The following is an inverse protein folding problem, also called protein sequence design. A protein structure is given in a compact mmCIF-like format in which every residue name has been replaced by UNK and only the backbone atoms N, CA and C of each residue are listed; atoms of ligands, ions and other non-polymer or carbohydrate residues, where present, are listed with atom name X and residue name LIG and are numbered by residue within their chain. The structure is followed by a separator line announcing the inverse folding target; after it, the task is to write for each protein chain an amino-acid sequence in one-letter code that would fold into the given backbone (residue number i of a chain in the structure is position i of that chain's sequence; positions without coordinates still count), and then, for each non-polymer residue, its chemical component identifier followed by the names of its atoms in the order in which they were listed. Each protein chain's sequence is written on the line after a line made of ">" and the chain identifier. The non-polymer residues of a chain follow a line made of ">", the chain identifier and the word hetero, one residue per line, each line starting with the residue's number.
data_IF_499333121712
#
_entry.id   IF_499333121712
#
_cell.length_a   1.000
_cell.length_b   1.000
_cell.length_c   1.000
_cell.angle_alpha   90.00
_cell.angle_beta   90.00
_cell.angle_gamma   90.00
#
_symmetry.space_group_name_H-M   'P 1'
#
loop_
_entity.id
_entity.type
_entity.pdbx_description
1 polymer ?
#
# COMPACT_ATOMS: atom_id res chain seq x y z
N UNK A 1 48.01 43.22 15.01
CA UNK A 1 48.26 42.03 16.04
C UNK A 1 49.05 42.41 17.39
N UNK A 2 48.05 42.32 18.36
CA UNK A 2 48.89 43.04 19.70
C UNK A 2 49.19 41.85 20.39
N UNK A 3 50.36 41.67 21.08
CA UNK A 3 50.42 40.85 21.95
C UNK A 3 50.03 41.27 23.35
N UNK A 4 49.89 42.11 23.58
CA UNK A 4 48.59 42.63 24.90
C UNK A 4 47.26 41.95 24.82
N UNK A 5 46.60 42.12 23.70
CA UNK A 5 45.15 41.54 23.82
C UNK A 5 45.24 39.77 23.82
N UNK A 6 45.74 39.03 23.32
CA UNK A 6 46.50 37.43 23.13
C UNK A 6 46.73 37.59 25.31
N UNK A 7 47.55 38.28 26.21
CA UNK A 7 47.89 38.34 27.03
C UNK A 7 46.28 38.39 27.86
N UNK A 8 45.51 39.57 27.68
CA UNK A 8 44.20 39.68 27.95
C UNK A 8 43.56 38.80 27.71
N UNK A 9 43.16 38.04 26.64
CA UNK A 9 42.04 36.69 26.15
C UNK A 9 42.66 35.48 27.15
N UNK A 10 43.98 35.28 27.86
CA UNK A 10 44.65 34.25 28.68
C UNK A 10 43.70 34.38 29.57
N UNK A 11 43.43 35.26 30.44
CA UNK A 11 43.10 35.32 31.68
C UNK A 11 41.48 35.20 31.66
N UNK A 12 41.35 34.66 33.22
CA UNK A 12 39.99 34.02 33.11
C UNK A 12 38.77 34.25 32.98
N UNK A 13 38.64 35.79 33.33
CA UNK A 13 37.48 36.80 32.58
C UNK A 13 37.27 36.99 31.25
N UNK A 14 38.25 37.59 30.67
CA UNK A 14 37.65 37.30 29.86
C UNK A 14 37.84 35.98 28.11
N UNK A 15 37.87 35.25 28.98
CA UNK A 15 38.22 33.55 28.36
C UNK A 15 36.70 33.60 28.87
N UNK A 16 35.80 33.32 29.64
CA UNK A 16 34.76 33.50 29.95
C UNK A 16 33.53 34.22 29.02
N UNK A 17 33.81 35.23 28.89
CA UNK A 17 33.18 36.43 27.54
C UNK A 17 33.11 36.18 26.59
N UNK A 18 34.66 35.74 25.69
CA UNK A 18 34.97 35.17 24.69
C UNK A 18 34.28 34.04 24.56
N UNK A 19 34.30 32.84 25.09
CA UNK A 19 33.45 31.66 25.28
C UNK A 19 31.88 31.80 24.80
N UNK A 20 31.19 32.95 25.61
CA UNK A 20 30.06 33.30 25.63
C UNK A 20 29.61 34.11 24.40
N UNK A 21 30.60 34.29 23.89
CA UNK A 21 30.22 35.85 22.57
C UNK A 21 30.58 34.51 21.34
N UNK A 22 31.56 33.66 21.43
CA UNK A 22 31.71 32.66 20.10
C UNK A 22 30.27 31.52 20.42
N UNK A 23 29.82 31.69 21.08
CA UNK A 23 28.33 31.07 21.41
C UNK A 23 27.35 31.88 20.24
N UNK A 24 27.13 32.93 21.24
CA UNK A 24 26.45 33.84 20.20
C UNK A 24 27.00 33.67 19.01
N UNK A 25 28.01 34.37 17.97
CA UNK A 25 28.10 34.59 16.69
C UNK A 25 27.93 32.99 15.91
N UNK A 26 28.10 31.70 16.83
CA UNK A 26 27.72 30.42 16.14
C UNK A 26 26.40 30.23 16.10
N UNK A 27 25.64 31.46 16.75
CA UNK A 27 24.08 31.20 16.82
C UNK A 27 23.57 32.17 15.56
N UNK A 28 24.24 32.86 14.69
CA UNK A 28 24.24 34.13 14.50
C UNK A 28 23.73 34.94 15.04
N UNK A 29 24.13 35.62 16.34
CA UNK A 29 23.64 36.42 17.13
C UNK A 29 24.98 37.70 16.95
N UNK A 30 24.67 38.52 16.35
CA UNK A 30 25.87 39.21 15.72
C UNK A 30 25.74 41.25 16.08
N UNK A 31 24.30 41.23 16.11
CA UNK A 31 24.10 42.75 16.49
C UNK A 31 24.66 43.81 18.02
N UNK A 32 24.93 45.27 17.70
CA UNK A 32 25.93 45.64 18.58
C UNK A 32 24.68 45.50 19.84
N UNK A 33 23.53 45.54 20.04
CA UNK A 33 22.79 45.31 21.57
C UNK A 33 22.86 43.60 21.81
N UNK A 34 23.62 43.06 21.40
CA UNK A 34 23.60 42.23 21.79
C UNK A 34 24.24 41.44 23.25
N UNK A 35 23.05 41.50 24.39
CA UNK A 35 24.14 41.07 25.84
C UNK A 35 24.77 39.92 25.98
N UNK A 36 26.02 40.06 26.14
CA UNK A 36 26.80 38.50 26.27
C UNK A 36 26.52 38.25 28.03
N UNK A 37 25.70 37.42 28.29
CA UNK A 37 25.15 36.59 29.43
C UNK A 37 26.36 35.81 30.04
N UNK A 38 27.03 36.43 31.01
CA UNK A 38 27.98 35.23 32.11
C UNK A 38 28.26 36.11 32.96
N UNK A 39 28.44 34.87 33.99
CA UNK A 39 28.94 35.54 35.72
C UNK A 39 30.10 35.79 35.67
N UNK A 40 30.65 36.95 36.08
CA UNK A 40 32.18 36.88 36.85
C UNK A 40 32.34 37.21 38.16
N UNK A 41 33.32 36.93 38.89
CA UNK A 41 34.01 37.31 40.02
C UNK A 41 34.46 38.79 39.88
N UNK A 42 34.34 39.50 40.64
CA UNK A 42 35.04 40.45 41.01
C UNK A 42 36.49 40.62 40.33
N UNK A 43 37.77 39.62 40.86
CA UNK A 43 38.38 39.46 39.93
C UNK A 43 38.50 39.78 38.32
N UNK A 44 37.52 38.54 38.38
CA UNK A 44 37.71 38.73 36.21
C UNK A 44 36.49 39.81 35.72
N UNK A 45 36.04 40.73 36.76
CA UNK A 45 35.23 41.64 36.10
C UNK A 45 36.34 42.39 35.46
N UNK A 46 36.95 43.06 37.03
CA UNK A 46 38.66 43.67 36.85
C UNK A 46 39.48 43.53 35.18
N UNK A 47 39.75 42.12 35.17
CA UNK A 47 40.16 41.59 34.34
C UNK A 47 39.79 42.26 32.94
N UNK A 48 38.71 41.98 32.67
CA UNK A 48 37.39 42.55 31.73
C UNK A 48 37.19 44.08 31.62
N UNK A 49 37.40 44.66 32.39
CA UNK A 49 37.37 46.04 32.64
C UNK A 49 39.11 46.99 32.10
N UNK A 50 39.83 46.13 31.92
CA UNK A 50 41.22 46.44 31.48
C UNK A 50 41.32 46.67 29.83
N UNK A 51 39.66 46.40 29.11
CA UNK A 51 39.69 46.85 27.79
C UNK A 51 38.66 47.86 27.56
N UNK A 52 37.27 47.23 28.53
CA UNK A 52 35.92 48.14 28.74
C UNK A 52 36.14 49.17 28.97
N UNK A 53 36.93 49.80 30.34
CA UNK A 53 37.38 50.85 31.03
C UNK A 53 36.60 50.68 32.33
N UNK A 54 37.01 51.55 33.50
CA UNK A 54 36.89 51.62 35.00
C UNK A 54 35.68 51.93 34.71
N UNK A 55 34.63 52.55 34.04
CA UNK A 55 33.23 53.11 34.12
C UNK A 55 32.20 51.76 33.67
N UNK A 56 32.40 51.07 33.14
CA UNK A 56 31.93 49.77 32.77
C UNK A 56 32.23 48.48 34.41
N UNK A 57 33.54 48.53 34.35
CA UNK A 57 33.95 47.92 35.38
C UNK A 57 33.02 48.00 36.88
N UNK A 58 32.83 49.14 37.30
CA UNK A 58 32.07 49.81 38.63
C UNK A 58 30.80 50.13 38.18
N UNK A 59 30.25 50.18 36.95
CA UNK A 59 28.64 50.16 36.65
C UNK A 59 27.99 49.08 36.97
N UNK A 60 28.44 47.59 37.23
CA UNK A 60 27.45 46.64 37.30
C UNK A 60 27.00 46.28 36.23
N UNK A 61 26.73 47.06 34.91
CA UNK A 61 26.17 46.30 34.09
C UNK A 61 26.71 45.41 32.90
N UNK A 62 26.11 45.11 31.90
CA UNK A 62 26.32 43.92 31.20
C UNK A 62 27.08 44.15 29.72
N UNK A 63 27.50 43.32 30.07
CA UNK A 63 28.64 43.44 28.62
C UNK A 63 27.66 43.27 27.16
N UNK A 64 28.01 44.60 26.53
CA UNK A 64 27.62 44.20 24.67
C UNK A 64 28.19 43.54 23.75
N UNK A 65 27.82 43.71 22.57
CA UNK A 65 28.77 43.20 21.42
C UNK A 65 29.16 44.19 21.40
N UNK A 66 28.39 45.17 20.86
CA UNK A 66 29.19 46.69 20.63
C UNK A 66 30.26 46.97 21.72
N UNK A 67 30.07 47.14 22.87
CA UNK A 67 30.84 47.54 23.75
C UNK A 67 32.11 47.16 23.63
N UNK A 68 32.06 45.83 23.35
CA UNK A 68 33.28 44.93 23.26
C UNK A 68 34.42 44.81 21.68
N UNK A 69 33.33 45.26 20.71
CA UNK A 69 33.91 45.30 19.68
C UNK A 69 34.95 46.70 20.06
N UNK A 70 33.97 47.72 20.20
CA UNK A 70 34.82 48.83 20.17
C UNK A 70 35.66 49.33 21.24
N UNK A 71 35.85 48.80 22.37
CA UNK A 71 36.91 48.27 22.85
C UNK A 71 37.76 47.31 22.69
N UNK A 72 38.21 46.56 21.60
CA UNK A 72 38.83 46.01 21.04
C UNK A 72 39.75 46.65 20.00
N UNK A 73 38.48 47.39 19.25
CA UNK A 73 39.34 47.98 18.05
C UNK A 73 39.79 49.26 18.77
N UNK A 74 39.91 49.64 19.73
CA UNK A 74 40.85 50.79 19.88
C UNK A 74 41.86 50.12 21.02
N UNK A 75 42.00 49.01 21.28
CA UNK A 75 43.46 48.35 21.66
C UNK A 75 43.91 47.98 20.32
N UNK A 76 43.15 48.18 19.25
CA UNK A 76 44.09 47.94 18.22
C UNK A 76 44.02 46.35 17.77
N UNK A 77 42.97 46.17 17.93
CA UNK A 77 42.67 44.65 17.60
C UNK A 77 40.76 43.97 17.04
N UNK A 78 40.52 43.01 16.43
CA UNK A 78 39.13 42.59 16.31
C UNK A 78 38.74 42.00 16.88
N UNK A 79 37.38 41.44 17.07
CA UNK A 79 36.55 40.80 17.70
C UNK A 79 36.86 39.18 17.38
N UNK A 80 36.49 39.08 15.88
CA UNK A 80 36.54 37.93 15.47
C UNK A 80 38.10 37.55 14.65
N UNK A 81 39.12 38.15 14.56
CA UNK A 81 40.36 37.81 14.64
C UNK A 81 41.10 37.27 15.52
N UNK A 82 40.52 38.14 17.20
CA UNK A 82 40.86 37.24 18.44
C UNK A 82 40.39 35.91 19.27
N UNK A 83 39.04 35.92 18.40
CA UNK A 83 37.87 34.84 18.74
C UNK A 83 38.99 33.71 17.55
N UNK A 84 39.29 34.02 16.57
CA UNK A 84 39.64 33.29 15.75
C UNK A 84 41.04 32.03 15.82
N UNK A 85 42.11 33.49 16.66
CA UNK A 85 43.39 33.29 17.10
C UNK A 85 43.58 32.20 18.49
N UNK A 86 42.40 32.51 19.42
CA UNK A 86 42.69 31.94 20.28
C UNK A 86 41.41 30.65 20.78
N UNK A 87 40.98 30.25 19.55
CA UNK A 87 39.91 29.27 19.71
C UNK A 87 39.70 28.62 18.04
N UNK A 88 40.13 29.01 17.38
CA UNK A 88 40.05 28.71 16.09
C UNK A 88 38.56 29.18 15.58
N UNK A 89 38.22 29.40 14.35
CA UNK A 89 37.23 30.08 13.14
C UNK A 89 36.22 29.60 13.91
N UNK A 90 35.07 30.50 13.73
CA UNK A 90 33.70 30.38 14.27
C UNK A 90 32.92 29.50 13.48
N UNK A 91 32.31 28.84 14.01
CA UNK A 91 31.75 27.11 13.33
C UNK A 91 30.00 28.12 13.19
N UNK A 92 29.77 28.13 12.03
CA UNK A 92 28.28 28.08 12.04
C UNK A 92 27.31 27.25 12.11
N UNK A 93 27.05 26.83 13.44
CA UNK A 93 25.91 25.62 13.97
C UNK A 93 24.42 25.82 13.57
N UNK A 94 23.84 27.39 13.28
CA UNK A 94 22.51 27.44 12.80
C UNK A 94 22.39 27.51 11.57
N UNK A 95 23.58 27.81 10.48
CA UNK A 95 23.01 27.39 9.12
C UNK A 95 23.63 26.08 9.24
N UNK A 96 24.31 25.47 9.45
CA UNK A 96 24.33 23.95 9.38
C UNK A 96 22.86 23.39 9.66
N UNK A 97 22.13 23.22 10.86
CA UNK A 97 21.32 23.18 11.16
C UNK A 97 20.25 23.29 10.54
N UNK A 98 19.99 24.49 9.89
CA UNK A 98 19.13 25.16 8.80
C UNK A 98 19.24 24.05 7.61
N UNK A 99 20.74 24.20 7.21
CA UNK A 99 20.96 23.43 5.68
C UNK A 99 20.25 21.53 6.06
N UNK A 100 21.02 21.44 7.14
CA UNK A 100 20.49 19.51 7.41
C UNK A 100 19.22 19.25 7.26
N UNK A 101 17.86 20.34 8.20
CA UNK A 101 16.41 20.54 8.37
C UNK A 101 16.27 20.45 6.37
N UNK A 102 17.01 21.90 5.48
CA UNK A 102 16.48 21.65 4.77
C UNK A 102 16.53 20.35 3.59
N UNK A 103 18.30 19.84 3.84
CA UNK A 103 18.58 18.59 3.30
C UNK A 103 17.47 17.52 3.48
N UNK A 104 17.08 17.49 4.59
CA UNK A 104 16.04 16.52 5.24
C UNK A 104 14.67 17.03 4.71
N UNK A 105 13.94 17.77 4.85
CA UNK A 105 12.77 17.79 4.07
C UNK A 105 12.99 17.98 2.55
N UNK A 106 13.81 18.47 2.04
CA UNK A 106 13.71 17.66 0.31
C UNK A 106 14.20 16.34 0.21
N UNK A 107 14.61 16.04 0.91
CA UNK A 107 14.79 13.90 1.05
C UNK A 107 13.13 13.72 1.32
N UNK A 108 12.59 13.90 2.32
CA UNK A 108 10.99 13.40 2.50
C UNK A 108 10.27 14.21 1.12
N UNK A 109 10.52 15.33 0.68
CA UNK A 109 9.57 15.80 -0.62
C UNK A 109 9.91 14.97 -1.55
N UNK A 110 11.21 14.56 -1.96
CA UNK A 110 11.69 13.85 -3.24
C UNK A 110 10.87 12.26 -3.00
N UNK A 111 11.05 12.15 -1.77
CA UNK A 111 10.35 10.56 -1.27
C UNK A 111 8.59 10.37 -1.83
N UNK A 112 8.25 11.62 -1.31
CA UNK A 112 6.37 11.79 -1.24
C UNK A 112 6.29 11.40 -3.13
N UNK A 113 7.28 12.61 -3.81
CA UNK A 113 7.06 12.98 -5.42
C UNK A 113 6.75 11.69 -5.90
N UNK A 114 8.36 10.47 -5.79
CA UNK A 114 8.31 9.82 -6.23
C UNK A 114 6.83 8.78 -6.02
N UNK A 115 6.12 8.75 -4.57
CA UNK A 115 4.90 7.89 -4.93
C UNK A 115 3.88 8.43 -5.79
N UNK A 116 4.33 9.86 -6.14
CA UNK A 116 3.21 10.74 -7.12
C UNK A 116 3.18 10.18 -8.31
N UNK A 117 4.56 10.32 -8.95
CA UNK A 117 4.56 9.83 -10.19
C UNK A 117 4.58 8.29 -10.68
N UNK A 118 4.71 7.30 -9.59
CA UNK A 118 4.21 6.06 -9.65
C UNK A 118 2.47 5.96 -10.04
N UNK A 119 1.69 7.02 -9.75
CA UNK A 119 0.33 7.45 -9.74
C UNK A 119 -0.42 6.79 -9.22
N UNK A 120 0.44 6.63 -7.50
CA UNK A 120 -0.53 6.46 -6.09
C UNK A 120 -1.61 7.41 -6.38
N UNK A 121 -3.03 6.90 -5.82
CA UNK A 121 -3.56 8.27 -5.42
C UNK A 121 -3.36 9.28 -4.48
N UNK A 122 -3.51 10.35 -4.19
CA UNK A 122 -3.22 11.52 -4.38
C UNK A 122 -3.62 11.90 -2.52
N UNK A 123 -4.95 11.03 -2.55
CA UNK A 123 -5.64 11.25 -0.79
C UNK A 123 -4.44 9.95 -0.09
N UNK A 124 -4.13 9.05 -0.47
CA UNK A 124 -3.38 7.98 0.07
C UNK A 124 -1.78 8.56 0.34
N UNK A 125 -1.47 9.15 -0.33
CA UNK A 125 -0.53 10.06 -0.59
C UNK A 125 0.27 10.76 0.35
N UNK A 126 -0.67 11.79 0.40
CA UNK A 126 -1.28 12.97 1.40
C UNK A 126 -1.11 12.01 2.66
N UNK A 127 -1.79 11.43 3.05
CA UNK A 127 -2.13 10.12 4.20
C UNK A 127 -1.05 9.68 4.67
N UNK A 128 -0.24 9.18 4.15
CA UNK A 128 1.28 9.09 4.29
C UNK A 128 2.38 9.85 4.60
N UNK A 129 1.96 11.09 3.62
CA UNK A 129 2.71 11.95 4.29
C UNK A 129 2.45 12.96 5.72
N UNK A 130 1.20 13.08 5.72
CA UNK A 130 0.80 13.56 7.24
C UNK A 130 0.82 12.83 8.53
N UNK A 131 1.43 11.16 8.10
CA UNK A 131 1.34 10.15 9.01
C UNK A 131 2.77 10.00 9.26
N UNK A 132 4.12 10.84 8.08
CA UNK A 132 5.27 10.80 8.36
C UNK A 132 5.64 9.01 7.86
N UNK A 133 4.99 7.93 7.60
CA UNK A 133 5.33 7.07 7.23
C UNK A 133 6.41 6.76 6.41
N UNK A 134 6.99 7.08 5.75
CA UNK A 134 8.48 6.96 4.92
C UNK A 134 9.33 7.22 5.79
N UNK A 135 9.21 8.50 6.67
CA UNK A 135 10.23 8.96 7.23
C UNK A 135 10.31 8.36 9.07
N UNK A 136 9.52 7.99 9.33
CA UNK A 136 9.48 7.16 10.68
C UNK A 136 9.56 5.26 10.51
N UNK A 137 10.26 4.75 11.51
CA UNK A 137 11.58 5.62 12.85
C UNK A 137 12.79 6.30 12.02
N UNK A 138 13.00 6.31 10.76
CA UNK A 138 14.32 6.55 10.11
C UNK A 138 13.84 7.32 8.76
N UNK A 139 14.31 8.34 9.39
CA UNK A 139 14.42 9.33 8.03
C UNK A 139 15.34 9.11 7.14
N UNK A 140 16.29 8.05 7.27
CA UNK A 140 17.66 7.69 6.41
C UNK A 140 16.78 6.48 5.20
N UNK A 141 15.94 6.02 5.26
CA UNK A 141 15.00 5.02 4.91
C UNK A 141 13.85 5.73 4.01
N UNK A 142 13.45 6.59 3.56
CA UNK A 142 13.04 7.17 3.15
C UNK A 142 12.46 6.96 1.75
N UNK A 143 13.48 7.39 1.25
CA UNK A 143 13.74 7.20 -0.42
C UNK A 143 13.68 5.36 -0.29
N UNK A 144 14.08 4.66 0.08
CA UNK A 144 14.69 3.65 -0.14
C UNK A 144 12.86 3.15 -0.53
N UNK A 145 12.21 3.50 0.97
CA UNK A 145 11.09 2.74 0.82
C UNK A 145 10.16 3.47 -0.14
N UNK A 146 10.04 4.52 -0.45
CA UNK A 146 9.46 5.26 -1.49
C UNK A 146 9.55 4.33 -2.90
N UNK A 147 10.47 3.94 -3.22
CA UNK A 147 11.78 3.40 -4.30
C UNK A 147 10.99 1.51 -3.89
N UNK A 148 11.10 1.07 -3.42
CA UNK A 148 10.36 0.08 -2.81
C UNK A 148 8.44 -0.28 -3.10
N UNK A 149 7.84 0.85 -2.52
CA UNK A 149 6.57 0.79 -2.79
C UNK A 149 6.33 1.02 -4.21
N UNK A 150 6.86 2.14 -4.94
CA UNK A 150 6.73 2.26 -6.54
C UNK A 150 6.90 0.93 -6.92
N UNK A 151 8.10 -0.03 -6.64
CA UNK A 151 8.26 -0.97 -7.74
C UNK A 151 6.90 -2.00 -6.86
N UNK A 152 6.35 -1.96 -6.08
CA UNK A 152 4.94 -2.73 -5.40
C UNK A 152 4.23 -2.21 -6.00
N UNK A 153 3.76 -1.24 -6.29
CA UNK A 153 2.51 -0.48 -6.78
C UNK A 153 2.61 -0.76 -8.03
N UNK A 154 3.72 -0.94 -9.41
CA UNK A 154 3.57 -0.83 -10.35
C UNK A 154 3.41 -2.63 -10.42
N UNK A 155 3.95 -3.39 -10.10
CA UNK A 155 3.53 -4.83 -10.32
C UNK A 155 1.97 -5.22 -9.91
N UNK A 156 1.43 -3.91 -9.21
CA UNK A 156 -0.23 -4.53 -8.93
C UNK A 156 -1.07 -4.62 -9.86
N UNK A 157 -2.46 -5.03 -10.27
CA UNK A 157 -2.76 -6.04 -9.55
C UNK A 157 -1.52 -7.00 -9.86
N UNK A 158 -1.30 -8.09 -8.76
CA UNK A 158 -1.19 -9.40 -8.38
C UNK A 158 -1.62 -9.97 -9.06
N UNK A 159 -0.96 -11.13 -10.06
CA UNK A 159 -2.14 -12.12 -10.93
C UNK A 159 -2.29 -13.00 -9.98
N UNK A 160 -3.16 -13.02 -8.96
CA UNK A 160 -3.43 -14.08 -7.98
C UNK A 160 -1.95 -15.02 -7.14
N UNK A 161 -0.91 -13.88 -7.02
CA UNK A 161 0.39 -14.57 -6.31
C UNK A 161 0.72 -14.57 -5.21
N UNK A 162 1.23 -15.56 -4.38
CA UNK A 162 0.87 -15.59 -2.98
C UNK A 162 1.65 -13.98 -2.13
N UNK A 163 1.97 -13.39 -1.34
CA UNK A 163 1.92 -12.31 -0.80
C UNK A 163 4.27 -13.00 -0.50
N UNK A 164 4.67 -13.62 -0.37
CA UNK A 164 5.77 -14.30 0.23
C UNK A 164 6.57 -13.84 -1.56
N UNK A 165 5.78 -14.86 -2.21
CA UNK A 165 6.63 -14.66 -3.77
C UNK A 165 6.58 -13.39 -4.40
N UNK A 166 5.88 -12.83 -4.34
CA UNK A 166 5.55 -11.59 -4.57
C UNK A 166 6.68 -10.49 -4.06
N UNK A 167 6.53 -10.45 -2.85
CA UNK A 167 7.98 -10.30 -2.24
C UNK A 167 9.57 -10.70 -2.46
N UNK A 168 9.47 -11.56 -2.03
CA UNK A 168 10.87 -12.21 -3.13
C UNK A 168 11.15 -12.00 -4.18
N UNK A 169 9.98 -11.73 -4.89
CA UNK A 169 10.64 -11.19 -6.43
C UNK A 169 11.34 -10.23 -6.72
N UNK A 170 10.75 -9.32 -5.43
CA UNK A 170 10.94 -7.69 -5.73
C UNK A 170 12.23 -7.26 -4.76
N UNK A 171 12.43 -8.14 -3.43
CA UNK A 171 13.12 -7.45 -2.77
C UNK A 171 14.29 -8.52 -2.35
N UNK A 172 13.85 -9.46 -3.05
CA UNK A 172 14.47 -10.82 -2.70
C UNK A 172 14.66 -11.70 -1.49
N UNK A 173 13.92 -11.13 -0.73
CA UNK A 173 12.84 -11.41 0.84
C UNK A 173 11.94 -12.22 0.78
N UNK A 174 11.49 -13.01 1.42
CA UNK A 174 9.67 -13.04 0.73
C UNK A 174 9.33 -12.98 2.05
N UNK A 175 9.91 -12.32 3.09
CA UNK A 175 9.55 -12.32 4.53
C UNK A 175 9.35 -10.24 4.22
N UNK A 176 9.59 -9.99 3.43
CA UNK A 176 9.75 -8.48 3.26
C UNK A 176 9.03 -7.60 3.58
N UNK A 177 7.49 -7.92 2.91
CA UNK A 177 5.69 -7.79 2.63
C UNK A 177 5.45 -8.34 4.20
N UNK A 178 6.09 -9.20 5.21
CA UNK A 178 5.23 -9.70 6.15
C UNK A 178 5.15 -8.43 7.09
N UNK A 179 3.85 -8.75 7.93
CA UNK A 179 3.03 -7.99 9.03
C UNK A 179 3.26 -7.33 10.10
N UNK A 180 4.56 -8.00 10.34
CA UNK A 180 5.79 -7.65 11.14
C UNK A 180 6.79 -7.27 11.04
N UNK A 181 6.89 -6.65 9.56
CA UNK A 181 8.20 -5.99 8.79
C UNK A 181 7.57 -4.35 8.51
N UNK A 182 8.26 -3.31 8.53
CA UNK A 182 8.34 -1.58 8.48
C UNK A 182 7.71 -1.68 7.21
N UNK A 183 7.99 -2.32 6.20
CA UNK A 183 7.89 -2.27 4.26
C UNK A 183 5.84 -2.51 4.42
N UNK A 184 6.33 -4.21 4.80
CA UNK A 184 4.50 -4.53 4.77
C UNK A 184 3.84 -3.77 5.41
N UNK A 185 3.75 -3.27 6.36
CA UNK A 185 2.76 -2.45 7.59
C UNK A 185 2.88 -1.55 6.81
N UNK A 186 3.46 -0.76 6.02
CA UNK A 186 3.17 0.74 5.45
C UNK A 186 2.73 -0.09 4.29
N UNK A 187 3.17 -0.64 3.28
CA UNK A 187 2.35 -1.18 2.51
C UNK A 187 1.04 -1.23 2.39
N UNK A 188 0.52 -2.10 3.30
CA UNK A 188 -0.93 -2.37 3.61
C UNK A 188 -1.59 -1.22 3.90
N UNK A 189 -1.00 -0.13 4.56
CA UNK A 189 -1.58 0.84 5.13
C UNK A 189 -1.98 1.67 3.60
N UNK A 190 -1.42 2.07 3.03
CA UNK A 190 -0.82 2.55 1.66
C UNK A 190 -1.81 1.60 0.65
N UNK A 191 -1.97 1.11 0.49
CA UNK A 191 -2.73 0.04 -0.50
C UNK A 191 -4.24 -0.03 0.05
N UNK A 192 -4.48 0.27 1.77
CA UNK A 192 -6.05 0.14 2.24
C UNK A 192 -6.64 1.81 1.87
N UNK A 193 -5.91 2.21 2.12
CA UNK A 193 -5.82 3.77 1.65
C UNK A 193 -6.36 4.57 0.22
N UNK A 194 -5.64 3.49 -0.35
CA UNK A 194 -5.63 3.88 -1.87
C UNK A 194 -6.67 3.21 -2.74
N UNK A 195 -7.70 2.57 -1.82
CA UNK A 195 -8.92 1.88 -2.24
C UNK A 195 -9.87 2.52 -1.53
N UNK A 196 -9.65 3.19 -0.13
CA UNK A 196 -10.93 3.83 -0.34
C UNK A 196 -11.25 5.28 -0.85
N UNK A 197 -12.26 5.57 -0.13
CA UNK A 197 -12.96 6.66 -0.36
C UNK A 197 -11.97 7.51 0.59
N UNK A 198 -11.41 8.92 -0.27
CA UNK A 198 -10.62 9.93 0.38
C UNK A 198 -11.13 9.95 2.16
N UNK A 199 -12.50 10.27 2.35
CA UNK A 199 -13.34 10.49 3.35
C UNK A 199 -12.91 9.40 4.59
N UNK A 200 -12.86 7.68 4.30
CA UNK A 200 -12.48 6.72 4.72
C UNK A 200 -11.33 6.35 4.85
N UNK A 201 -10.18 7.14 3.94
CA UNK A 201 -8.80 6.37 3.71
C UNK A 201 -7.87 6.63 5.35
N UNK A 202 -8.66 7.28 5.85
CA UNK A 202 -7.66 7.22 7.37
C UNK A 202 -7.85 5.91 8.34
N UNK A 203 -9.55 5.86 8.29
CA UNK A 203 -10.25 4.66 8.70
C UNK A 203 -9.43 3.15 8.11
N UNK A 204 -9.42 3.15 6.60
CA UNK A 204 -8.84 2.19 6.11
C UNK A 204 -7.38 1.48 6.61
N UNK A 205 -6.67 2.41 6.17
CA UNK A 205 -5.13 2.81 6.99
C UNK A 205 -5.28 1.98 8.23
N UNK A 206 -5.72 2.71 9.41
CA UNK A 206 -6.01 2.17 10.54
C UNK A 206 -6.23 0.71 11.01
N UNK A 207 -7.30 0.29 10.49
CA UNK A 207 -7.72 -0.85 10.74
C UNK A 207 -6.73 -1.73 10.08
N UNK A 208 -6.06 -1.70 8.60
CA UNK A 208 -5.07 -2.49 7.74
C UNK A 208 -4.30 -3.83 8.39
N UNK A 209 -3.92 -3.77 9.66
CA UNK A 209 -3.14 -4.14 9.81
C UNK A 209 -3.96 -5.59 11.25
N UNK A 210 -4.97 -5.72 10.86
CA UNK A 210 -5.98 -7.04 11.30
C UNK A 210 -6.05 -7.80 10.75
N UNK A 211 -5.79 -8.84 11.12
CA UNK A 211 -6.01 -10.08 10.09
C UNK A 211 -6.28 -10.76 9.30
N UNK A 212 -8.13 -10.09 9.21
CA UNK A 212 -8.82 -10.02 8.47
C UNK A 212 -8.58 -9.06 7.45
N UNK A 213 -8.50 -8.29 7.80
CA UNK A 213 -8.12 -6.68 7.21
C UNK A 213 -7.20 -6.50 6.22
N UNK A 214 -6.16 -7.65 6.64
CA UNK A 214 -4.82 -7.41 6.43
C UNK A 214 -4.72 -8.25 4.60
N UNK A 215 -5.82 -9.40 5.15
CA UNK A 215 -5.92 -10.80 3.92
C UNK A 215 -6.63 -9.99 3.04
N UNK A 216 -7.43 -8.93 3.37
CA UNK A 216 -8.77 -8.17 2.48
C UNK A 216 -8.06 -7.21 1.33
N UNK A 217 -6.84 -6.66 2.44
CA UNK A 217 -6.17 -5.25 1.37
C UNK A 217 -5.38 -6.16 0.54
N UNK A 218 -4.29 -7.02 0.63
CA UNK A 218 -3.73 -8.07 -0.43
C UNK A 218 -4.20 -8.60 -1.40
N UNK A 219 -5.57 -9.45 -0.91
CA UNK A 219 -6.60 -9.55 -2.06
C UNK A 219 -7.16 -9.08 -3.03
N UNK A 220 -7.23 -7.64 -2.48
CA UNK A 220 -7.88 -6.68 -3.08
C UNK A 220 -6.86 -5.99 -4.41
N UNK A 221 -5.57 -6.52 -4.65
CA UNK A 221 -5.03 -5.78 -5.28
C UNK A 221 -4.27 -7.42 -5.62
N UNK A 222 -5.12 -8.40 -5.60
CA UNK A 222 -4.41 -9.91 -6.74
C UNK A 222 -3.71 -10.33 -5.53
N UNK A 223 -3.40 -10.45 -4.39
CA UNK A 223 -2.41 -10.98 -3.58
C UNK A 223 -2.61 -11.59 -2.69
N UNK A 224 -2.30 -12.93 -3.02
CA UNK A 224 -2.75 -14.34 -1.90
C UNK A 224 -2.16 -14.35 -0.73
N UNK A 225 -2.37 -13.54 0.87
CA UNK A 225 -1.78 -14.30 1.92
C UNK A 225 -1.99 -15.65 2.23
N UNK A 226 -3.17 -16.61 1.87
CA UNK A 226 -2.91 -17.98 1.79
C UNK A 226 -4.12 -18.63 0.79
N UNK A 227 -3.59 -19.54 0.14
CA UNK A 227 -3.82 -19.95 -0.96
C UNK A 227 -5.24 -21.47 -1.18
N UNK A 228 -5.18 -21.53 0.28
CA UNK A 228 -6.32 -22.45 0.60
C UNK A 228 -7.78 -21.43 0.75
N UNK A 229 -7.40 -20.06 1.44
CA UNK A 229 -8.49 -19.35 2.36
C UNK A 229 -9.48 -18.51 0.90
N UNK A 230 -8.45 -18.51 0.04
CA UNK A 230 -8.79 -17.74 -1.09
C UNK A 230 -9.67 -18.53 -2.46
N UNK A 231 -10.68 -18.38 -2.06
CA UNK A 231 -11.48 -19.36 -2.90
C UNK A 231 -12.67 -19.05 -4.13
N UNK A 232 -13.07 -19.74 -4.84
CA UNK A 232 -14.27 -19.03 -5.79
C UNK A 232 -15.23 -20.51 -6.05
N UNK A 233 -16.06 -20.32 -6.22
CA UNK A 233 -17.37 -20.96 -5.96
C UNK A 233 -18.11 -21.34 -7.88
N UNK A 234 -18.20 -22.60 -7.88
CA UNK A 234 -18.11 -22.64 -9.58
C UNK A 234 -19.48 -24.08 -9.58
N UNK A 235 -20.41 -23.36 -10.69
CA UNK A 235 -21.08 -24.68 -10.82
C UNK A 235 -21.13 -25.21 -11.93
N UNK A 236 -20.82 -26.59 -12.61
CA UNK A 236 -21.05 -27.06 -14.01
C UNK A 236 -19.85 -26.14 -14.99
N UNK A 237 -18.60 -25.76 -14.59
CA UNK A 237 -18.29 -25.31 -15.46
C UNK A 237 -16.94 -26.11 -15.58
N UNK A 238 -17.05 -26.07 -17.15
CA UNK A 238 -15.73 -27.40 -17.44
C UNK A 238 -14.92 -26.75 -17.71
N UNK A 239 -13.36 -27.02 -17.31
CA UNK A 239 -12.34 -27.00 -17.46
C UNK A 239 -11.44 -28.04 -18.06
N UNK A 240 -10.74 -27.57 -18.86
CA UNK A 240 -9.44 -28.45 -19.39
C UNK A 240 -8.07 -28.04 -19.25
N UNK A 241 -7.22 -28.83 -19.06
CA UNK A 241 -5.58 -29.00 -18.45
C UNK A 241 -5.41 -29.82 -17.23
N UNK A 242 -4.27 -29.56 -16.43
CA UNK A 242 -3.39 -30.37 -16.10
C UNK A 242 -3.70 -29.69 -14.43
N UNK A 243 -4.15 -28.49 -14.23
CA UNK A 243 -4.62 -28.10 -12.57
C UNK A 243 -5.39 -28.78 -11.94
N UNK A 244 -4.92 -28.83 -10.47
CA UNK A 244 -5.97 -29.68 -9.71
C UNK A 244 -8.06 -28.95 -10.02
N UNK A 245 -7.48 -27.96 -10.35
CA UNK A 245 -8.86 -27.06 -10.48
C UNK A 245 -10.10 -27.74 -11.72
N UNK A 246 -9.19 -28.68 -12.57
CA UNK A 246 -9.73 -29.27 -13.92
C UNK A 246 -10.84 -30.40 -13.55
N UNK A 247 -10.28 -30.95 -12.32
CA UNK A 247 -10.98 -32.51 -11.96
C UNK A 247 -11.68 -32.47 -11.04
N UNK A 248 -11.27 -31.73 -10.23
CA UNK A 248 -12.68 -30.99 -9.06
C UNK A 248 -13.59 -30.44 -9.87
N UNK A 249 -14.03 -29.65 -10.48
CA UNK A 249 -14.65 -29.47 -11.29
C UNK A 249 -15.60 -30.19 -12.04
N UNK A 250 -14.87 -30.93 -12.96
CA UNK A 250 -15.22 -32.06 -13.81
C UNK A 250 -16.24 -33.05 -12.54
N UNK A 251 -15.91 -33.58 -11.49
CA UNK A 251 -16.78 -34.48 -10.72
C UNK A 251 -17.24 -33.91 -10.62
N UNK A 252 -17.36 -32.65 -9.73
CA UNK A 252 -18.51 -31.68 -9.31
C UNK A 252 -19.52 -31.15 -10.38
N UNK A 253 -19.61 -31.00 -11.16
CA UNK A 253 -20.24 -30.52 -12.46
C UNK A 253 -20.96 -32.51 -13.27
N UNK A 254 -20.42 -33.39 -13.19
CA UNK A 254 -21.04 -34.52 -13.06
C UNK A 254 -22.33 -35.32 -12.31
N UNK A 255 -22.13 -34.29 -10.71
CA UNK A 255 -23.45 -33.95 -10.00
C UNK A 255 -23.78 -33.37 -9.87
N UNK A 256 -23.71 -31.83 -10.50
CA UNK A 256 -24.63 -30.74 -10.36
C UNK A 256 -24.53 -30.12 -9.54
N UNK A 257 -22.77 -30.34 -8.35
CA UNK A 257 -23.01 -29.76 -7.69
C UNK A 257 -22.17 -28.33 -7.52
N UNK A 258 -22.40 -27.44 -6.61
CA UNK A 258 -21.50 -26.35 -6.73
C UNK A 258 -20.35 -26.87 -5.51
N UNK A 259 -19.24 -25.99 -6.27
CA UNK A 259 -17.74 -26.98 -5.79
C UNK A 259 -16.67 -25.86 -5.81
N UNK A 260 -15.80 -25.45 -4.49
CA UNK A 260 -14.96 -24.18 -3.87
C UNK A 260 -13.93 -24.83 -4.85
N UNK A 261 -13.33 -24.00 -5.53
CA UNK A 261 -11.71 -23.67 -6.22
C UNK A 261 -11.02 -23.15 -5.31
N UNK A 262 -9.78 -23.46 -4.89
CA UNK A 262 -8.99 -22.93 -3.97
C UNK A 262 -7.96 -22.10 -5.03
N UNK A 263 -7.16 -20.83 -4.63
CA UNK A 263 -5.73 -20.00 -5.03
C UNK A 263 -4.90 -21.31 -5.67
N UNK A 264 -4.75 -22.62 -4.45
CA UNK A 264 -3.73 -23.55 -4.95
C UNK A 264 -4.40 -24.64 -6.17
N UNK A 265 -5.57 -24.90 -6.06
CA UNK A 265 -5.90 -25.72 -6.93
C UNK A 265 -6.44 -24.73 -8.54
N UNK A 266 -6.35 -23.90 -8.69
CA UNK A 266 -6.01 -23.04 -10.05
C UNK A 266 -4.54 -23.41 -10.48
N UNK A 267 -3.47 -23.84 -10.29
CA UNK A 267 -1.94 -23.91 -10.32
C UNK A 267 -2.19 -24.54 -10.94
N UNK A 268 -1.23 -24.39 -12.17
CA UNK A 268 -0.70 -25.24 -13.60
C UNK A 268 -1.57 -24.49 -14.67
N UNK A 269 -1.51 -25.74 -15.42
CA UNK A 269 -2.36 -25.42 -16.49
C UNK A 269 -3.82 -25.94 -16.73
N UNK A 270 -4.19 -24.52 -17.01
CA UNK A 270 -5.89 -24.89 -17.01
C UNK A 270 -6.42 -23.75 -18.25
N UNK A 271 -7.39 -23.92 -19.35
CA UNK A 271 -8.60 -23.38 -19.90
C UNK A 271 -9.96 -23.96 -19.48
N UNK A 272 -10.66 -22.72 -19.79
CA UNK A 272 -12.50 -23.49 -20.05
C UNK A 272 -12.27 -24.17 -21.39
N UNK A 273 -13.29 -25.44 -21.38
CA UNK A 273 -13.27 -26.08 -22.27
C UNK A 273 -13.83 -25.08 -23.62
N UNK A 274 -13.30 -25.96 -24.75
CA UNK A 274 -13.57 -25.12 -26.14
C UNK A 274 -15.01 -24.79 -26.35
N UNK A 275 -16.03 -25.55 -25.69
CA UNK A 275 -17.40 -25.59 -25.91
C UNK A 275 -18.18 -24.30 -25.04
N UNK A 276 -17.27 -23.26 -24.16
CA UNK A 276 -17.81 -22.75 -23.48
C UNK A 276 -17.51 -21.66 -23.95
N UNK A 277 -18.48 -20.50 -24.61
CA UNK A 277 -18.43 -19.14 -25.24
C UNK A 277 -19.04 -18.29 -24.05
N UNK A 278 -19.45 -18.85 -22.92
CA UNK A 278 -20.74 -17.67 -21.91
C UNK A 278 -20.46 -18.45 -20.85
N UNK A 279 -19.92 -17.68 -19.96
CA UNK A 279 -20.49 -17.96 -18.47
C UNK A 279 -20.62 -16.63 -17.26
N UNK A 280 -21.78 -17.40 -16.82
CA UNK A 280 -22.80 -16.58 -15.44
C UNK A 280 -22.02 -16.15 -14.32
N UNK A 281 -21.82 -14.96 -14.09
CA UNK A 281 -20.90 -14.35 -12.56
C UNK A 281 -22.06 -13.85 -11.88
N UNK A 282 -22.09 -14.25 -10.63
CA UNK A 282 -23.18 -13.57 -9.48
C UNK A 282 -22.22 -13.82 -8.39
N UNK A 283 -22.79 -12.61 -7.53
CA UNK A 283 -22.07 -12.94 -6.22
C UNK A 283 -22.42 -13.28 -5.04
N UNK A 284 -23.72 -13.73 -4.69
CA UNK A 284 -24.68 -14.60 -3.68
C UNK A 284 -24.65 -15.87 -3.88
N UNK A 285 -24.10 -16.74 -2.92
CA UNK A 285 -24.03 -18.30 -3.23
C UNK A 285 -25.36 -18.79 -3.20
N UNK A 286 -26.15 -17.62 -3.08
CA UNK A 286 -28.06 -18.55 -2.79
C UNK A 286 -28.52 -18.68 -4.71
N UNK A 287 -28.02 -17.75 -5.64
CA UNK A 287 -28.03 -17.90 -6.72
C UNK A 287 -27.74 -19.80 -7.39
N UNK A 288 -25.94 -20.09 -6.96
CA UNK A 288 -25.51 -21.66 -7.07
C UNK A 288 -26.38 -22.37 -6.37
N UNK A 289 -26.93 -22.06 -5.00
CA UNK A 289 -27.37 -23.42 -4.55
C UNK A 289 -29.17 -23.49 -5.43
N UNK A 290 -29.77 -22.34 -5.34
CA UNK A 290 -30.69 -22.97 -6.44
C UNK A 290 -30.74 -23.11 -7.82
N UNK A 291 -29.97 -22.78 -8.38
CA UNK A 291 -29.56 -23.46 -9.52
C UNK A 291 -28.85 -24.90 -9.86
N UNK A 292 -28.00 -25.56 -8.62
CA UNK A 292 -28.10 -26.61 -8.57
C UNK A 292 -29.21 -27.44 -7.78
N UNK A 293 -30.24 -26.79 -7.08
CA UNK A 293 -31.73 -27.53 -7.01
C UNK A 293 -32.61 -27.75 -7.62
N UNK A 294 -32.39 -26.82 -8.65
CA UNK A 294 -33.79 -26.49 -9.77
C UNK A 294 -32.52 -27.54 -11.18
N UNK A 295 -31.80 -27.33 -11.76
CA UNK A 295 -31.13 -27.44 -13.03
C UNK A 295 -30.04 -28.75 -12.72
N UNK A 296 -29.63 -28.62 -11.75
CA UNK A 296 -28.56 -29.86 -11.32
C UNK A 296 -27.83 -29.74 -12.32
N UNK A 297 -26.85 -30.95 -13.10
CA UNK A 297 -26.41 -31.14 -14.17
C UNK A 297 -26.30 -30.27 -15.70
N UNK A 298 -27.99 -30.04 -15.67
CA UNK A 298 -28.42 -28.91 -16.87
C UNK A 298 -28.09 -27.67 -16.23
N UNK A 299 -27.48 -27.09 -15.67
CA UNK A 299 -27.50 -25.91 -15.50
C UNK A 299 -26.27 -25.15 -15.98
N UNK A 300 -26.44 -23.96 -17.02
CA UNK A 300 -25.33 -23.69 -17.69
C UNK A 300 -24.12 -23.02 -16.42
N UNK A 301 -22.95 -23.02 -17.16
CA UNK A 301 -21.82 -22.64 -16.24
C UNK A 301 -22.01 -21.48 -15.36
N UNK A 302 -21.54 -20.99 -14.03
CA UNK A 302 -21.83 -20.26 -13.06
C UNK A 302 -20.71 -20.42 -12.00
N UNK A 303 -20.25 -19.14 -12.25
CA UNK A 303 -19.43 -18.75 -11.19
C UNK A 303 -19.91 -17.57 -10.04
N UNK A 304 -19.80 -18.16 -8.63
CA UNK A 304 -20.17 -17.52 -7.62
C UNK A 304 -18.87 -16.86 -7.01
N UNK A 305 -18.69 -15.51 -6.68
CA UNK A 305 -17.40 -14.92 -6.71
C UNK A 305 -17.74 -14.37 -4.86
N UNK A 306 -18.52 -14.76 -4.17
CA UNK A 306 -19.02 -14.99 -2.60
C UNK A 306 -18.75 -13.90 -2.29
N UNK A 307 -19.49 -12.83 -2.64
CA UNK A 307 -19.18 -11.39 -1.66
C UNK A 307 -18.14 -10.39 -2.48
N UNK A 308 -16.85 -10.01 -1.96
CA UNK A 308 -16.00 -9.38 -2.50
C UNK A 308 -15.08 -10.29 -3.22
N UNK A 309 -14.62 -10.33 -4.48
CA UNK A 309 -14.14 -11.68 -5.17
C UNK A 309 -12.58 -11.68 -4.46
N UNK A 310 -12.48 -12.87 -3.98
CA UNK A 310 -10.97 -13.33 -3.64
C UNK A 310 -10.04 -13.38 -5.24
N UNK A 311 -8.33 -13.57 -4.58
CA UNK A 311 -7.23 -13.77 -5.70
C UNK A 311 -7.58 -15.41 -6.63
N UNK A 312 -8.69 -16.17 -6.15
CA UNK A 312 -8.97 -16.83 -7.04
C UNK A 312 -9.83 -16.36 -7.73
N UNK A 313 -10.65 -15.86 -7.44
CA UNK A 313 -12.17 -15.55 -7.83
C UNK A 313 -11.49 -14.92 -9.19
N UNK A 314 -10.47 -13.85 -8.91
CA UNK A 314 -9.70 -12.88 -9.74
C UNK A 314 -9.12 -14.08 -10.85
N UNK A 315 -8.41 -14.72 -10.40
CA UNK A 315 -7.79 -15.92 -11.38
C UNK A 315 -8.57 -16.33 -12.13
N UNK A 316 -9.30 -17.04 -11.73
CA UNK A 316 -10.58 -17.62 -12.84
C UNK A 316 -11.29 -16.96 -14.02
N UNK A 317 -11.76 -15.27 -12.85
CA UNK A 317 -12.49 -14.30 -14.00
C UNK A 317 -11.08 -14.07 -15.05
N UNK A 318 -10.16 -13.74 -14.73
CA UNK A 318 -8.95 -13.26 -16.04
C UNK A 318 -8.91 -14.22 -16.93
N UNK A 319 -8.79 -15.57 -16.55
CA UNK A 319 -8.59 -16.53 -17.64
C UNK A 319 -9.65 -17.11 -18.56
N UNK A 320 -10.55 -16.91 -17.70
CA UNK A 320 -11.92 -17.35 -18.63
C UNK A 320 -11.92 -16.15 -19.67
N UNK A 321 -11.95 -14.50 -19.22
CA UNK A 321 -11.73 -13.72 -20.44
C UNK A 321 -10.50 -13.35 -21.22
N UNK A 322 -9.30 -13.62 -20.99
CA UNK A 322 -8.68 -14.15 -21.50
C UNK A 322 -8.53 -15.01 -22.83
N UNK A 323 -9.44 -16.14 -22.03
CA UNK A 323 -9.44 -17.21 -23.60
C UNK A 323 -10.82 -16.86 -24.54
N UNK A 324 -11.21 -15.34 -24.47
CA UNK A 324 -12.70 -14.88 -24.90
C UNK A 324 -13.56 -15.77 -24.77
N UNK A 325 -13.86 -16.00 -23.13
CA UNK A 325 -15.53 -16.37 -22.79
C UNK A 325 -16.46 -15.14 -22.40
N UNK A 326 -17.50 -15.01 -22.70
CA UNK A 326 -17.68 -13.79 -23.01
C UNK A 326 -18.41 -13.88 -20.99
N UNK A 327 -18.27 -12.72 -20.30
CA UNK A 327 -18.67 -12.89 -18.69
C UNK A 327 -20.16 -12.20 -18.39
N UNK A 328 -21.22 -12.72 -18.12
CA UNK A 328 -22.45 -12.00 -17.91
C UNK A 328 -22.69 -12.20 -16.31
N UNK A 329 -21.79 -10.83 -16.00
CA UNK A 329 -21.97 -10.50 -14.42
C UNK A 329 -23.01 -9.82 -13.63
N UNK A 330 -23.45 -10.24 -12.09
CA UNK A 330 -24.02 -9.47 -11.49
C UNK A 330 -23.58 -9.36 -10.08
N UNK A 331 -23.92 -8.49 -9.29
CA UNK A 331 -23.52 -8.16 -8.04
C UNK A 331 -24.77 -7.73 -7.63
N UNK A 332 -24.88 -7.95 -5.70
CA UNK A 332 -25.43 -7.09 -5.12
C UNK A 332 -25.70 -5.25 -5.71
N UNK A 333 -26.41 -4.68 -5.45
CA UNK A 333 -26.49 -3.30 -5.73
C UNK A 333 -26.29 -2.30 -4.52
N UNK A 334 -25.79 -3.10 -3.38
CA UNK A 334 -25.09 -1.86 -2.75
C UNK A 334 -23.33 -1.57 -2.90
N UNK A 335 -23.21 -0.10 -1.63
CA UNK A 335 -22.00 0.36 -2.25
C UNK A 335 -20.62 -0.44 -2.82
N UNK A 336 -20.60 -1.91 -2.11
CA UNK A 336 -19.68 -2.40 -2.49
C UNK A 336 -19.93 -3.44 -3.50
N UNK A 337 -20.97 -4.13 -4.00
CA UNK A 337 -21.43 -4.94 -4.93
C UNK A 337 -21.46 -3.85 -6.23
N UNK A 338 -21.64 -2.64 -6.54
CA UNK A 338 -21.41 -1.74 -7.36
C UNK A 338 -20.04 -1.48 -7.90
N UNK A 339 -18.84 -1.43 -6.78
CA UNK A 339 -17.61 -1.75 -6.95
C UNK A 339 -16.81 -2.57 -7.40
N UNK A 340 -17.77 -3.91 -7.34
CA UNK A 340 -16.97 -5.03 -7.77
C UNK A 340 -17.99 -5.51 -9.04
N UNK A 341 -18.85 -5.04 -9.10
CA UNK A 341 -19.73 -4.95 -10.64
C UNK A 341 -18.92 -4.14 -11.24
N UNK A 342 -18.54 -3.21 -11.36
CA UNK A 342 -17.29 -2.19 -12.43
C UNK A 342 -16.51 -2.74 -12.04
N UNK A 343 -15.72 -3.07 -11.23
CA UNK A 343 -14.52 -3.53 -11.58
C UNK A 343 -14.31 -5.36 -12.83
N UNK A 344 -15.49 -5.82 -12.43
CA UNK A 344 -15.60 -7.12 -13.66
C UNK A 344 -16.23 -6.86 -14.44
N UNK A 345 -17.05 -5.54 -14.80
CA UNK A 345 -17.06 -5.23 -15.93
C UNK A 345 -15.66 -4.66 -16.34
N UNK A 346 -14.97 -4.56 -16.45
CA UNK A 346 -13.79 -4.05 -17.25
C UNK A 346 -12.88 -5.38 -17.47
N UNK A 347 -13.10 -6.64 -17.42
CA UNK A 347 -12.22 -7.68 -17.79
C UNK A 347 -13.37 -7.67 -19.42
N UNK A 348 -12.17 -7.93 -20.49
CA UNK A 348 -12.79 -8.21 -22.18
C UNK A 348 -13.63 -9.36 -22.12
N UNK A 349 -15.33 -8.62 -22.82
CA UNK A 349 -16.16 -9.59 -22.83
C UNK A 349 -17.16 -9.82 -21.85
N UNK A 350 -16.99 -8.66 -20.75
CA UNK A 350 -17.68 -9.08 -19.79
C UNK A 350 -19.27 -7.88 -20.02
N UNK A 351 -20.24 -7.94 -19.36
CA UNK A 351 -21.51 -7.14 -19.70
C UNK A 351 -22.49 -7.77 -18.71
N UNK A 352 -23.27 -6.56 -17.78
CA UNK A 352 -24.42 -7.30 -16.92
C UNK A 352 -25.02 -8.20 -17.64
N UNK A 353 -25.52 -9.30 -16.69
CA UNK A 353 -25.93 -10.29 -17.05
C UNK A 353 -27.32 -9.91 -16.91
N UNK A 354 -28.50 -9.32 -16.50
CA UNK A 354 -29.61 -8.94 -16.94
C UNK A 354 -29.84 -7.51 -16.51
N UNK A 355 -30.82 -6.58 -17.14
CA UNK A 355 -30.54 -5.57 -17.42
C UNK A 355 -31.43 -5.02 -15.83
N UNK A 356 -31.30 -3.19 -15.71
CA UNK A 356 -30.86 -2.34 -14.46
C UNK A 356 -32.79 -2.32 -13.89
N UNK A 357 -33.57 -2.61 -14.69
CA UNK A 357 -34.92 -2.71 -14.00
C UNK A 357 -35.39 -3.80 -13.40
N UNK A 358 -34.92 -4.90 -12.73
CA UNK A 358 -35.34 -5.95 -11.88
C UNK A 358 -34.37 -5.76 -10.70
N UNK A 359 -35.07 -5.60 -9.61
CA UNK A 359 -34.40 -5.68 -7.92
C UNK A 359 -33.39 -5.19 -7.41
N UNK A 360 -33.16 -5.25 -5.94
CA UNK A 360 -32.31 -4.26 -5.28
C UNK A 360 -30.66 -5.39 -4.70
N UNK A 361 -31.46 -6.59 -4.31
CA UNK A 361 -30.46 -7.59 -4.65
C UNK A 361 -30.64 -9.22 -5.43
N UNK A 362 -29.77 -9.45 -5.62
CA UNK A 362 -29.89 -10.93 -6.45
C UNK A 362 -30.80 -12.09 -5.84
N UNK A 363 -31.27 -11.78 -4.54
CA UNK A 363 -32.32 -12.33 -4.41
C UNK A 363 -33.55 -12.23 -4.72
N UNK A 364 -33.91 -10.99 -4.81
CA UNK A 364 -34.82 -10.31 -5.68
C UNK A 364 -35.00 -10.42 -7.06
N UNK A 365 -34.02 -11.39 -7.57
CA UNK A 365 -34.21 -11.41 -9.09
C UNK A 365 -33.71 -12.79 -8.94
N UNK A 366 -33.91 -13.68 -8.05
CA UNK A 366 -33.28 -15.32 -8.50
C UNK A 366 -34.18 -16.15 -9.40
N UNK A 367 -35.26 -15.80 -9.48
CA UNK A 367 -36.30 -16.54 -10.46
C UNK A 367 -35.71 -16.08 -11.85
N UNK A 368 -35.23 -14.95 -12.21
CA UNK A 368 -34.60 -14.24 -13.80
C UNK A 368 -33.63 -14.59 -13.71
N UNK A 369 -32.59 -14.58 -12.89
CA UNK A 369 -31.30 -15.84 -13.13
C UNK A 369 -31.07 -17.51 -13.34
N UNK A 370 -32.05 -17.98 -12.38
CA UNK A 370 -32.04 -19.42 -12.81
C UNK A 370 -33.04 -19.34 -14.05
N UNK A 371 -33.76 -18.69 -14.69
CA UNK A 371 -34.45 -18.85 -15.93
C UNK A 371 -33.54 -18.81 -17.49
N UNK A 372 -32.64 -17.92 -16.91
CA UNK A 372 -31.35 -17.83 -18.08
C UNK A 372 -30.43 -18.60 -17.85
N UNK A 373 -30.29 -18.91 -16.66
CA UNK A 373 -29.06 -20.52 -16.23
C UNK A 373 -29.95 -21.42 -16.84
N UNK A 374 -31.21 -21.89 -17.39
CA UNK A 374 -31.68 -22.67 -18.39
C UNK A 374 -31.12 -22.70 -19.59
N UNK A 375 -30.37 -24.13 -20.10
CA UNK A 375 -30.23 -24.12 -21.86
C UNK A 375 -31.37 -24.31 -22.17
N UNK A 376 -31.25 -23.29 -23.59
CA UNK A 376 -32.35 -23.41 -24.48
C UNK A 376 -32.33 -24.76 -25.31
N UNK A 377 -33.28 -24.83 -24.54
CA UNK A 377 -33.83 -26.95 -25.35
C UNK A 377 -33.39 -26.56 -27.06
N UNK A 378 -32.27 -27.62 -27.29
CA UNK A 378 -32.14 -27.74 -28.75
C UNK A 378 -33.56 -28.48 -29.14
N UNK A 379 -34.26 -28.03 -29.99
CA UNK A 379 -35.27 -28.36 -30.76
C UNK A 379 -34.51 -30.15 -31.67
N UNK A 380 -33.71 -29.75 -31.73
CA UNK A 380 -33.07 -31.23 -32.25
C UNK A 380 -33.20 -32.85 -31.86
N UNK A 381 -32.99 -32.58 -30.35
CA UNK A 381 -33.81 -34.04 -29.85
C UNK A 381 -35.31 -34.37 -29.47
N UNK A 382 -36.52 -33.36 -30.07
CA UNK A 382 -37.62 -33.64 -30.23
C UNK A 382 -37.80 -34.73 -31.56
N UNK A 383 -37.70 -35.18 -32.46
CA UNK A 383 -37.43 -35.49 -33.44
C UNK A 383 -36.92 -37.08 -33.72
N UNK A 384 -37.46 -37.73 -32.73
CA UNK A 384 -36.80 -39.38 -32.87
C UNK A 384 -37.20 -40.10 -31.74
N UNK A 385 -38.38 -39.98 -31.61
CA UNK A 385 -39.10 -41.57 -30.57
C UNK A 385 -40.75 -41.17 -31.14
N UNK A 386 -40.93 -41.68 -32.42
CA UNK A 386 -42.31 -42.16 -32.82
C UNK A 386 -41.97 -43.23 -33.14
N UNK A 387 -41.80 -44.58 -32.84
CA UNK A 387 -42.09 -45.58 -33.61
C UNK A 387 -42.25 -47.07 -32.79
N UNK A 388 -43.69 -47.16 -32.55
CA UNK A 388 -44.07 -47.96 -31.38
C UNK A 388 -44.06 -49.45 -32.16
N UNK A 389 -43.23 -49.98 -31.58
CA UNK A 389 -43.53 -51.91 -31.53
C UNK A 389 -42.22 -52.52 -32.46
N UNK A 390 -41.30 -52.91 -31.29
CA UNK A 390 -41.27 -54.30 -31.22
C UNK A 390 -40.27 -54.67 -30.08
N UNK A 391 -40.53 -56.02 -29.29
CA UNK A 391 -40.40 -56.56 -28.30
C UNK A 391 -39.35 -57.58 -28.93
N UNK A 392 -38.16 -57.71 -28.68
CA UNK A 392 -36.98 -58.76 -28.78
C UNK A 392 -37.35 -59.96 -27.56
N UNK A 393 -37.88 -61.32 -28.32
CA UNK A 393 -37.91 -62.16 -27.17
C UNK A 393 -36.24 -62.66 -26.43
N UNK A 394 -36.29 -63.65 -26.01
CA UNK A 394 -35.17 -64.05 -25.14
C UNK A 394 -34.60 -65.52 -26.29
N UNK A 395 -32.79 -64.39 -26.30
CA UNK A 395 -32.28 -65.53 -26.72
C UNK A 395 -31.67 -66.89 -26.29
N UNK A 396 -32.01 -68.18 -26.51
CA UNK A 396 -31.43 -69.19 -25.82
C UNK A 396 -30.13 -69.44 -25.67
N UNK A 397 -29.04 -69.59 -24.53
CA UNK A 397 -27.87 -69.84 -24.69
C UNK A 397 -27.82 -71.44 -24.64
N UNK A 398 -27.83 -72.33 -25.39
CA UNK A 398 -27.96 -73.80 -25.42
C UNK A 398 -26.26 -73.65 -25.04
N UNK A 399 -25.96 -74.55 -24.09
CA UNK A 399 -24.48 -74.50 -23.57
C UNK A 399 -23.38 -75.62 -24.35
N UNK A 400 -22.24 -75.59 -24.35
CA UNK A 400 -21.43 -76.56 -23.97
C UNK A 400 -20.21 -76.34 -23.93
N UNK A 401 -19.78 -77.25 -22.52
CA UNK A 401 -17.53 -77.36 -22.43
C UNK A 401 -17.11 -76.05 -21.93
#
# INVERSE_FOLDING_TARGET
>A
MTAATDRWAAEAGPQKVLAAVRKLLEEHRTGTGVAVRVALTEPERAQVGRILGLDWETSGGPITLGKLRAALTRAGDDLLDLLTRTGGPIVDVRGRREQAAALAAATVESAYTTLDKAGLPTHAVELARTRRWLERPNLDLATSRAADLTRLWQTLPGTGRPLAEVANSLFADPHRLDRDTDLGRIAARLLAAATALPADAAAAADTALGAARWRQVWAGHGVSCDEVSATVLVLNLPLTGTAPATRIADAAAGCGEPVWLTSRSLRGEWAPCPDVDMVRVCENPAVAEAAAERLGQTCLPLVCIYGRPSSAAWTLLRGLAGAGVRLLVTADRDDAGHRFLTEMLSLPGATEWLTDADGVYEEARLDALITDLTPALSVAAMRTTDDPGRIPGPARSNGLI
#
